data_IF_075856287862
#
_entry.id   IF_075856287862
#
_cell.length_a   1.000
_cell.length_b   1.000
_cell.length_c   1.000
_cell.angle_alpha   90.00
_cell.angle_beta   90.00
_cell.angle_gamma   90.00
#
_symmetry.space_group_name_H-M   'P 1'
#
loop_
_entity.id
_entity.type
_entity.pdbx_description
1 polymer ?
#
# COMPACT_ATOMS: atom_id res chain seq x y z
N UNK A 1 18.43 -12.43 4.57
CA UNK A 1 17.24 -11.14 4.76
C UNK A 1 17.21 -10.96 6.20
N UNK A 2 17.51 -9.95 7.51
CA UNK A 2 16.80 -10.35 8.64
C UNK A 2 15.39 -9.86 8.46
N UNK A 3 14.37 -10.91 8.94
CA UNK A 3 12.97 -11.04 8.66
C UNK A 3 12.55 -10.44 9.89
N UNK A 4 12.84 -10.91 11.14
CA UNK A 4 12.42 -9.71 12.42
C UNK A 4 12.61 -8.38 12.18
N UNK A 5 13.32 -7.78 11.61
CA UNK A 5 13.41 -6.27 10.95
C UNK A 5 12.81 -6.12 10.33
N UNK A 6 12.46 -6.62 9.24
CA UNK A 6 11.41 -6.24 8.31
C UNK A 6 10.00 -6.40 8.82
N UNK A 7 9.80 -7.50 9.68
CA UNK A 7 8.30 -7.36 10.41
C UNK A 7 8.43 -6.25 11.23
N UNK A 8 9.01 -5.90 11.92
CA UNK A 8 9.15 -4.49 12.85
C UNK A 8 8.67 -3.17 11.72
N UNK A 9 9.71 -2.97 10.85
CA UNK A 9 9.05 -2.03 9.59
C UNK A 9 7.63 -2.14 9.48
N UNK A 10 7.21 -3.20 9.35
CA UNK A 10 6.21 -3.19 9.05
C UNK A 10 5.04 -2.99 9.80
N UNK A 11 5.32 -3.25 11.38
CA UNK A 11 4.49 -3.10 12.05
C UNK A 11 4.25 -1.62 12.48
N UNK A 12 5.82 -0.66 12.38
CA UNK A 12 5.97 0.19 12.51
C UNK A 12 5.18 1.64 11.56
N UNK A 13 5.13 0.92 10.14
CA UNK A 13 4.54 1.52 9.34
C UNK A 13 2.75 1.01 9.53
N UNK A 14 2.30 0.17 9.81
CA UNK A 14 1.09 -0.10 9.97
C UNK A 14 0.72 1.17 11.27
N UNK A 15 1.14 1.34 12.64
CA UNK A 15 0.92 2.21 13.14
C UNK A 15 0.91 3.59 12.74
N UNK A 16 1.76 4.34 11.98
CA UNK A 16 2.23 5.30 11.45
C UNK A 16 0.60 5.65 10.42
N UNK A 17 -0.03 4.56 9.44
CA UNK A 17 -1.34 5.26 9.13
C UNK A 17 -2.18 4.95 9.03
N UNK A 18 -2.09 4.16 10.62
CA UNK A 18 -3.33 3.94 11.54
C UNK A 18 -3.60 5.38 12.16
N UNK A 19 -2.45 5.95 12.64
CA UNK A 19 -2.65 7.24 13.21
C UNK A 19 -3.08 8.55 12.46
N UNK A 20 -2.51 8.43 11.16
CA UNK A 20 -2.76 9.20 9.52
C UNK A 20 -4.29 9.19 9.50
N UNK A 21 -4.74 7.60 9.76
CA UNK A 21 -6.41 7.38 9.30
C UNK A 21 -6.97 8.06 10.32
N UNK A 22 -6.46 8.10 11.94
CA UNK A 22 -7.85 8.87 12.82
C UNK A 22 -7.50 10.19 13.08
N UNK A 23 -6.22 10.38 12.32
CA UNK A 23 -6.36 12.40 12.31
C UNK A 23 -7.57 12.37 11.57
N UNK A 24 -7.24 11.82 10.05
CA UNK A 24 -8.08 12.91 8.96
C UNK A 24 -9.53 12.44 9.15
N UNK A 25 -9.66 11.41 10.11
CA UNK A 25 -11.43 10.79 10.95
C UNK A 25 -12.00 12.06 11.50
N UNK A 26 -10.75 12.75 12.41
CA UNK A 26 -11.33 13.88 13.66
C UNK A 26 -11.52 15.02 12.93
N UNK A 27 -10.57 15.34 11.74
CA UNK A 27 -10.35 16.75 11.35
C UNK A 27 -11.50 16.72 10.36
N UNK A 28 -12.43 15.55 9.85
CA UNK A 28 -13.64 15.42 8.88
C UNK A 28 -13.46 16.14 7.89
N UNK A 29 -12.17 15.98 7.16
CA UNK A 29 -11.60 16.95 6.03
C UNK A 29 -12.34 16.15 4.84
N UNK A 30 -13.06 16.41 4.30
CA UNK A 30 -13.54 15.67 3.00
C UNK A 30 -12.62 15.45 1.61
N UNK A 31 -11.57 16.46 1.56
CA UNK A 31 -10.40 15.97 0.62
C UNK A 31 -9.94 14.97 0.90
N UNK A 32 -9.42 14.43 1.82
CA UNK A 32 -9.28 13.52 2.38
C UNK A 32 -9.20 11.80 2.60
N UNK A 33 -10.58 12.11 2.10
CA UNK A 33 -11.31 10.95 2.27
C UNK A 33 -10.31 9.90 1.58
N UNK A 34 -10.27 9.96 0.39
CA UNK A 34 -9.37 8.69 -0.44
C UNK A 34 -8.49 8.22 0.42
N UNK A 35 -7.63 9.35 1.14
CA UNK A 35 -6.42 8.70 2.07
C UNK A 35 -6.58 7.49 2.81
N UNK A 36 -7.98 7.18 3.80
CA UNK A 36 -8.55 6.28 4.45
C UNK A 36 -8.87 5.05 3.61
N UNK A 37 -8.92 5.19 2.53
CA UNK A 37 -9.31 3.84 1.57
C UNK A 37 -7.68 3.55 1.16
N UNK A 38 -6.79 4.75 0.96
CA UNK A 38 -5.66 4.24 0.13
C UNK A 38 -4.89 3.53 1.54
N UNK A 39 -4.99 4.44 3.00
CA UNK A 39 -4.32 3.23 3.80
C UNK A 39 -4.86 1.69 4.06
N UNK A 40 -6.43 1.40 3.69
CA UNK A 40 -7.03 0.08 3.82
C UNK A 40 -5.65 -0.70 2.69
N UNK A 41 -5.43 -0.08 1.65
CA UNK A 41 -4.74 -0.84 0.72
C UNK A 41 -2.90 -1.02 1.21
N UNK A 42 -2.92 -0.24 2.15
CA UNK A 42 -1.65 -0.19 3.18
C UNK A 42 -1.72 -1.40 3.68
N UNK A 43 -2.86 -1.41 4.55
CA UNK A 43 -3.11 -2.20 5.67
C UNK A 43 -2.96 -3.89 5.00
N UNK A 44 -3.95 -3.64 4.02
CA UNK A 44 -3.99 -5.23 3.59
C UNK A 44 -2.78 -5.77 2.70
N UNK A 45 -1.94 -5.15 2.36
CA UNK A 45 -0.37 -5.60 1.62
C UNK A 45 0.61 -6.06 3.37
N UNK A 46 0.88 -4.76 3.97
CA UNK A 46 0.84 -5.73 5.35
C UNK A 46 0.70 -6.47 5.97
N UNK A 47 -0.44 -7.03 6.23
CA UNK A 47 -0.75 -8.03 7.36
C UNK A 47 -0.18 -9.72 6.29
N UNK A 48 -0.70 -9.32 4.81
CA UNK A 48 -0.62 -10.53 3.67
C UNK A 48 1.43 -10.82 3.81
N UNK A 49 2.11 -9.85 3.41
CA UNK A 49 3.00 -9.58 3.82
C UNK A 49 3.72 -10.38 4.96
N UNK A 50 3.34 -9.84 6.62
CA UNK A 50 4.05 -10.21 7.09
C UNK A 50 3.61 -11.43 7.17
N UNK A 51 2.45 -12.17 6.82
CA UNK A 51 1.84 -13.39 6.84
C UNK A 51 2.85 -14.61 5.92
N UNK A 52 2.87 -13.95 5.10
CA UNK A 52 3.99 -14.51 3.86
C UNK A 52 5.38 -14.61 4.63
N UNK A 53 6.28 -13.87 5.27
CA UNK A 53 7.12 -13.38 6.08
C UNK A 53 6.79 -15.27 7.06
N UNK A 54 5.90 -14.93 8.02
CA UNK A 54 6.00 -15.65 9.26
C UNK A 54 5.37 -17.41 8.21
N UNK A 55 4.78 -17.70 7.33
CA UNK A 55 4.00 -18.86 7.39
C UNK A 55 5.40 -19.74 5.85
N UNK A 56 6.49 -18.99 5.29
CA UNK A 56 7.96 -19.58 4.94
C UNK A 56 8.99 -19.22 5.59
N UNK A 57 9.89 -20.10 5.01
CA UNK A 57 11.12 -20.29 5.94
C UNK A 57 11.78 -18.83 4.98
N UNK A 58 11.09 -17.94 4.31
CA UNK A 58 12.00 -16.97 3.38
C UNK A 58 12.43 -15.94 4.15
N UNK A 59 13.98 -16.81 4.24
CA UNK A 59 14.78 -15.89 4.42
C UNK A 59 15.63 -15.51 3.15
N UNK A 60 15.30 -15.59 1.99
CA UNK A 60 15.48 -14.87 0.80
C UNK A 60 14.97 -14.02 0.35
N UNK A 61 15.86 -12.83 0.40
CA UNK A 61 15.07 -11.33 -0.14
C UNK A 61 14.95 -11.58 -1.60
N UNK A 62 14.91 -12.11 -2.52
CA UNK A 62 14.49 -12.77 -3.64
C UNK A 62 13.16 -12.82 -3.44
N UNK A 63 13.23 -13.96 -3.08
CA UNK A 63 11.48 -14.34 -2.68
C UNK A 63 10.51 -12.93 -2.31
N UNK A 64 11.06 -12.87 -1.17
CA UNK A 64 9.90 -11.12 -0.66
C UNK A 64 9.58 -10.07 -2.06
N UNK A 65 10.82 -10.01 -2.42
CA UNK A 65 11.33 -8.88 -3.80
C UNK A 65 10.26 -9.64 -4.86
N UNK A 66 10.31 -10.58 -4.99
CA UNK A 66 9.01 -11.33 -6.23
C UNK A 66 7.42 -10.70 -5.66
N UNK A 67 7.26 -11.69 -4.56
CA UNK A 67 6.21 -10.98 -4.25
C UNK A 67 5.76 -10.10 -3.92
N UNK A 68 6.42 -8.76 -3.81
CA UNK A 68 6.09 -7.42 -3.34
C UNK A 68 6.18 -7.44 -5.23
N UNK A 69 6.79 -7.60 -6.04
CA UNK A 69 6.58 -6.95 -7.67
C UNK A 69 5.53 -7.88 -7.95
N UNK A 70 5.15 -8.50 -7.73
CA UNK A 70 3.55 -9.33 -8.28
C UNK A 70 1.80 -8.04 -7.26
N UNK A 71 2.66 -8.15 -6.59
CA UNK A 71 0.95 -7.30 -6.26
C UNK A 71 1.09 -5.98 -6.82
N UNK A 72 2.57 -5.58 -7.14
CA UNK A 72 2.67 -3.87 -8.00
C UNK A 72 1.89 -4.06 -8.88
N UNK A 73 2.15 -5.13 -10.17
CA UNK A 73 1.96 -5.05 -11.23
C UNK A 73 0.37 -5.79 -11.30
N UNK A 74 -0.02 -6.88 -10.65
CA UNK A 74 -1.41 -6.60 -10.20
C UNK A 74 -2.32 -5.29 -10.13
N UNK A 75 -1.68 -4.46 -9.06
CA UNK A 75 -2.38 -2.96 -8.59
C UNK A 75 -2.72 -2.32 -9.84
N UNK A 76 -1.11 -2.06 -10.15
CA UNK A 76 -0.92 -1.33 -11.83
C UNK A 76 -1.74 -1.78 -13.11
N UNK A 77 -1.87 -3.42 -12.90
CA UNK A 77 -2.99 -3.57 -14.19
C UNK A 77 -5.02 -2.58 -13.87
N UNK A 78 -4.66 -2.79 -12.38
CA UNK A 78 -6.53 -2.68 -12.00
C UNK A 78 -6.11 -0.89 -12.14
N UNK A 79 -5.35 -0.12 -11.25
CA UNK A 79 -5.43 1.54 -12.16
C UNK A 79 -4.95 1.32 -13.51
N UNK A 80 -4.28 1.34 -14.58
CA UNK A 80 -4.48 1.46 -15.68
C UNK A 80 -5.56 1.20 -16.95
N UNK A 81 -6.73 0.65 -16.42
CA UNK A 81 -7.94 -0.32 -16.66
C UNK A 81 -8.49 0.71 -16.79
N UNK A 82 -8.86 1.52 -14.86
CA UNK A 82 -9.31 2.36 -14.41
C UNK A 82 -9.33 3.63 -15.22
N UNK A 83 -7.81 4.02 -15.60
CA UNK A 83 -7.23 5.06 -16.01
C UNK A 83 -7.68 5.21 -17.92
N UNK A 84 -7.67 3.99 -18.31
CA UNK A 84 -8.67 3.74 -19.48
C UNK A 84 -9.79 3.84 -19.73
N UNK A 85 -10.55 3.41 -19.10
CA UNK A 85 -11.59 3.57 -19.00
C UNK A 85 -12.37 5.46 -18.90
N UNK A 86 -11.89 6.06 -18.01
CA UNK A 86 -12.13 7.05 -17.77
C UNK A 86 -11.23 8.04 -18.14
N UNK A 87 -9.71 8.29 -18.41
CA UNK A 87 -9.36 9.20 -19.53
C UNK A 87 -9.76 8.67 -21.30
N UNK A 88 -10.11 7.57 -21.81
CA UNK A 88 -10.46 7.90 -23.49
C UNK A 88 -12.25 8.81 -23.90
N UNK A 89 -12.60 9.02 -22.56
CA UNK A 89 -13.96 9.46 -23.46
C UNK A 89 -13.47 11.33 -23.28
N UNK A 90 -13.90 11.73 -24.15
CA UNK A 90 -13.73 13.56 -24.58
C UNK A 90 -13.99 14.37 -23.08
N UNK A 91 -14.99 13.91 -22.23
CA UNK A 91 -15.66 14.46 -21.56
C UNK A 91 -15.47 14.26 -20.22
N UNK A 92 -15.21 15.17 -19.13
CA UNK A 92 -14.71 15.48 -17.78
C UNK A 92 -15.70 14.43 -16.90
N UNK A 93 -15.90 12.82 -17.36
CA UNK A 93 -15.92 11.85 -16.41
C UNK A 93 -15.51 12.10 -15.29
N UNK A 94 -16.03 12.56 -14.09
CA UNK A 94 -15.50 12.46 -12.97
C UNK A 94 -16.04 10.67 -12.31
N UNK A 95 -14.64 10.10 -12.31
CA UNK A 95 -14.97 8.69 -11.36
C UNK A 95 -15.71 8.36 -10.65
N UNK A 96 -16.83 7.40 -10.62
CA UNK A 96 -17.61 6.96 -9.91
C UNK A 96 -17.10 6.60 -8.55
N UNK A 97 -17.81 6.82 -7.53
CA UNK A 97 -17.50 6.46 -5.72
C UNK A 97 -16.87 5.12 -6.17
N UNK A 98 -17.16 3.56 -6.60
CA UNK A 98 -16.97 2.50 -6.66
C UNK A 98 -15.45 2.32 -6.92
N UNK A 99 -15.34 3.55 -8.51
CA UNK A 99 -14.27 2.75 -8.89
C UNK A 99 -12.91 3.83 -8.42
N UNK A 100 -13.31 4.76 -8.06
CA UNK A 100 -12.61 5.43 -7.30
C UNK A 100 -11.87 5.06 -5.63
N UNK A 101 -12.78 4.19 -5.15
CA UNK A 101 -12.86 3.41 -4.37
C UNK A 101 -11.23 2.72 -4.69
N UNK A 102 -11.89 1.52 -5.63
CA UNK A 102 -10.95 1.04 -6.26
C UNK A 102 -9.90 0.88 -6.50
N UNK A 103 -9.72 2.05 -7.32
CA UNK A 103 -8.23 3.06 -7.63
C UNK A 103 -7.52 3.34 -6.64
N UNK A 104 -7.54 4.03 -5.49
CA UNK A 104 -7.25 4.48 -4.23
C UNK A 104 -6.66 3.26 -3.45
N UNK A 105 -7.42 2.25 -3.41
CA UNK A 105 -7.07 1.04 -2.52
C UNK A 105 -5.66 0.15 -3.04
N UNK A 106 -6.05 0.81 -4.54
CA UNK A 106 -4.68 -0.38 -5.35
C UNK A 106 -3.27 0.65 -5.43
N UNK A 107 -3.61 2.15 -5.53
CA UNK A 107 -2.67 2.97 -5.43
C UNK A 107 -1.69 3.07 -3.83
N UNK A 108 -2.98 2.48 -3.03
CA UNK A 108 -2.15 2.42 -1.78
C UNK A 108 -1.19 0.92 -1.92
N UNK A 109 -1.77 -0.03 -1.78
CA UNK A 109 -0.97 -1.76 -2.38
C UNK A 109 0.05 -0.99 -3.24
N UNK A 110 0.16 -0.63 -4.17
CA UNK A 110 1.50 0.33 -4.78
C UNK A 110 2.15 0.84 -3.98
N UNK A 111 1.74 1.89 -3.17
CA UNK A 111 2.88 2.95 -2.78
C UNK A 111 3.57 2.03 -1.42
N UNK A 112 2.94 1.51 -0.49
CA UNK A 112 3.25 0.50 0.60
C UNK A 112 4.40 -0.29 -0.09
N UNK A 113 4.28 -1.47 -1.62
CA UNK A 113 5.13 -1.97 -1.80
C UNK A 113 5.95 -1.80 -2.47
N UNK A 114 6.33 -0.05 -2.84
CA UNK A 114 8.15 0.13 -3.17
C UNK A 114 8.31 0.76 -1.88
N UNK A 115 7.53 1.06 -0.74
CA UNK A 115 8.34 1.20 0.33
C UNK A 115 8.88 0.02 0.95
N UNK A 116 8.23 -0.87 0.97
CA UNK A 116 8.24 -2.24 1.58
C UNK A 116 9.96 -2.68 0.93
N UNK A 117 9.80 -2.41 -0.80
CA UNK A 117 11.08 -2.63 -1.77
C UNK A 117 12.32 -2.10 -0.91
N UNK A 118 12.27 -0.49 -0.74
CA UNK A 118 13.39 0.13 -0.46
C UNK A 118 13.76 -0.51 1.18
N UNK A 119 12.95 -0.40 2.23
CA UNK A 119 12.83 -1.14 3.27
C UNK A 119 14.00 -2.63 2.95
N UNK A 120 13.54 -3.47 2.05
CA UNK A 120 13.96 -4.91 1.92
C UNK A 120 15.46 -4.23 1.46
N UNK A 121 15.60 -3.39 0.67
CA UNK A 121 17.19 -2.81 -0.45
C UNK A 121 17.84 -1.70 1.22
N UNK A 122 17.13 -2.15 2.10
CA UNK A 122 17.87 -0.96 3.19
C UNK A 122 18.23 0.70 2.84
N UNK A 123 17.27 0.90 1.90
CA UNK A 123 17.58 2.67 1.00
C UNK A 123 16.29 3.46 2.01
N UNK A 124 15.60 2.86 3.21
CA UNK A 124 14.66 3.22 3.66
C UNK A 124 14.65 2.21 5.46
N UNK A 125 14.34 3.52 6.40
CA UNK A 125 14.16 2.82 7.49
C UNK A 125 13.43 4.02 7.93
N UNK A 126 11.96 2.90 8.84
CA UNK A 126 10.99 3.77 10.09
C UNK A 126 11.86 3.74 11.21
N UNK A 127 12.36 4.93 11.09
CA UNK A 127 13.02 5.30 12.61
C UNK A 127 12.37 5.26 14.05
N UNK A 128 11.25 5.69 14.31
CA UNK A 128 10.86 5.61 15.36
C UNK A 128 9.33 5.79 15.21
N UNK A 129 8.27 5.53 16.09
CA UNK A 129 6.84 6.28 16.35
C UNK A 129 6.99 6.89 17.58
N UNK A 130 6.85 7.81 18.01
CA UNK A 130 7.27 9.16 18.97
C UNK A 130 6.09 8.69 20.20
#
# INVERSE_FOLDING_TARGET
MNKNFIIEQCRRLDIIHREESEEIKQENDSNCKWILVHNEGHKELIDKFQKLLKDTDVNDKKVARKWLKKNITKSNKIIKNLDKKYNKFFNDEIMNDEDERIYNFNDGICCIAYTLLNIIDRRRYITKIK
#
